data_IF_710105129542
#
_entry.id   IF_710105129542
#
_cell.length_a   1.000
_cell.length_b   1.000
_cell.length_c   1.000
_cell.angle_alpha   90.00
_cell.angle_beta   90.00
_cell.angle_gamma   90.00
#
_symmetry.space_group_name_H-M   'P 1'
#
loop_
_entity.id
_entity.type
_entity.pdbx_description
1 polymer ?
#
# COMPACT_ATOMS: atom_id res chain seq x y z
N UNK A 1 -28.33 -16.15 -6.90
CA UNK A 1 -27.68 -16.38 -6.33
C UNK A 1 -26.25 -16.18 -6.50
N UNK A 2 -25.37 -16.20 -5.82
CA UNK A 2 -24.23 -15.71 -5.81
C UNK A 2 -23.32 -16.11 -7.08
N UNK A 3 -23.34 -16.02 -8.20
CA UNK A 3 -22.34 -16.59 -9.21
C UNK A 3 -20.58 -17.32 -8.94
N UNK A 4 -20.07 -18.43 -8.61
CA UNK A 4 -19.24 -18.68 -8.33
C UNK A 4 -18.64 -19.23 -9.35
N UNK A 5 -17.36 -18.59 -10.11
CA UNK A 5 -16.47 -19.97 -10.97
C UNK A 5 -15.20 -19.59 -10.49
N UNK A 6 -14.56 -20.87 -10.98
CA UNK A 6 -12.68 -21.24 -10.90
C UNK A 6 -12.09 -20.10 -11.22
N UNK A 7 -11.11 -19.58 -11.30
CA UNK A 7 -10.00 -18.24 -11.51
C UNK A 7 -9.32 -19.26 -12.50
N UNK A 8 -8.72 -20.17 -12.53
CA UNK A 8 -8.20 -21.34 -13.99
C UNK A 8 -9.32 -22.10 -14.74
N UNK A 9 -8.28 -22.76 -15.62
CA UNK A 9 -9.13 -23.92 -16.41
C UNK A 9 -9.11 -24.68 -15.61
N UNK A 10 -8.48 -25.48 -15.29
CA UNK A 10 -7.88 -26.33 -14.65
C UNK A 10 -8.97 -26.67 -13.49
N UNK A 11 -9.49 -28.18 -13.07
CA UNK A 11 -9.93 -27.62 -12.08
C UNK A 11 -9.55 -28.24 -10.92
N UNK A 12 -8.24 -28.66 -11.00
CA UNK A 12 -7.66 -29.21 -9.52
C UNK A 12 -6.22 -28.51 -9.76
N UNK A 13 -5.67 -28.21 -8.75
CA UNK A 13 -4.26 -27.42 -8.70
C UNK A 13 -3.39 -28.75 -9.27
N UNK A 14 -2.17 -28.07 -9.86
CA UNK A 14 -0.98 -28.85 -10.26
C UNK A 14 0.18 -29.58 -8.07
N UNK A 15 0.78 -30.10 -8.77
CA UNK A 15 1.74 -31.06 -7.77
C UNK A 15 2.82 -29.20 -7.48
N UNK A 16 3.23 -29.46 -6.26
CA UNK A 16 4.03 -27.88 -5.95
C UNK A 16 3.68 -26.87 -5.94
N UNK A 17 2.33 -26.71 -6.36
CA UNK A 17 1.80 -25.02 -6.66
C UNK A 17 1.49 -24.33 -5.26
N UNK A 18 1.92 -23.20 -5.09
CA UNK A 18 1.46 -22.23 -4.16
C UNK A 18 0.39 -21.45 -4.50
N UNK A 19 -0.77 -22.32 -3.15
CA UNK A 19 -2.22 -21.61 -3.90
C UNK A 19 -2.75 -21.20 -2.27
N UNK A 20 -3.81 -19.91 -2.49
CA UNK A 20 -4.17 -19.31 -1.81
C UNK A 20 -5.80 -20.34 -1.08
N UNK A 21 -5.65 -20.22 0.42
CA UNK A 21 -6.70 -21.30 0.72
C UNK A 21 -7.32 -20.60 2.05
N UNK A 22 -9.04 -20.51 2.02
CA UNK A 22 -9.19 -20.48 3.49
C UNK A 22 -9.96 -21.37 4.43
N UNK A 23 -9.60 -21.58 6.05
CA UNK A 23 -9.46 -22.10 6.79
C UNK A 23 -11.41 -22.00 7.07
N UNK A 24 -11.65 -23.38 7.28
CA UNK A 24 -13.16 -23.30 7.00
C UNK A 24 -13.63 -24.02 8.63
N UNK A 25 -12.47 -25.44 9.06
CA UNK A 25 -12.88 -26.23 10.02
C UNK A 25 -11.64 -26.39 10.89
N UNK A 26 -11.21 -26.57 11.93
CA UNK A 26 -10.00 -27.42 12.80
C UNK A 26 -10.79 -28.38 13.17
N UNK A 27 -9.93 -29.93 12.98
CA UNK A 27 -10.19 -31.33 13.43
C UNK A 27 -9.26 -31.55 14.33
N UNK A 28 -9.25 -32.59 14.65
CA UNK A 28 -8.35 -33.40 15.44
C UNK A 28 -7.11 -34.32 14.38
N UNK A 29 -7.10 -34.77 13.00
CA UNK A 29 -6.62 -34.98 12.11
C UNK A 29 -6.09 -34.01 11.39
N UNK A 30 -6.26 -32.86 11.03
CA UNK A 30 -5.87 -32.04 10.49
C UNK A 30 -6.72 -30.94 10.37
N UNK A 31 -6.28 -29.66 9.52
CA UNK A 31 -7.51 -28.61 9.18
C UNK A 31 -7.84 -28.85 7.84
N UNK A 32 -9.37 -28.50 7.80
CA UNK A 32 -10.06 -28.58 6.14
C UNK A 32 -10.06 -27.14 5.92
N UNK A 33 -9.57 -26.86 4.17
CA UNK A 33 -9.90 -25.44 3.99
C UNK A 33 -9.99 -25.46 2.83
N UNK A 34 -10.98 -24.27 2.25
CA UNK A 34 -10.64 -24.44 1.05
C UNK A 34 -10.33 -23.49 0.05
N UNK A 35 -9.92 -23.86 -0.99
CA UNK A 35 -9.36 -23.38 -2.21
C UNK A 35 -9.89 -22.23 -2.69
N UNK A 36 -9.98 -20.90 -2.76
CA UNK A 36 -10.31 -19.99 -3.28
C UNK A 36 -10.29 -19.64 -4.96
N UNK A 37 -9.08 -20.17 -5.07
CA UNK A 37 -9.03 -20.26 -6.59
C UNK A 37 -9.39 -20.61 -7.49
N UNK A 38 -9.86 -22.53 -7.40
CA UNK A 38 -10.70 -23.38 -7.31
C UNK A 38 -12.09 -23.44 -7.35
N UNK A 39 -12.93 -22.54 -7.34
CA UNK A 39 -13.87 -22.92 -6.83
C UNK A 39 -14.91 -23.28 -5.69
N UNK A 40 -13.81 -23.03 -4.35
CA UNK A 40 -14.17 -23.46 -3.52
C UNK A 40 -13.94 -24.95 -2.38
N UNK A 41 -13.20 -25.84 -3.97
CA UNK A 41 -12.81 -27.36 -3.61
C UNK A 41 -11.94 -27.14 -2.01
N UNK A 42 -12.64 -28.63 -0.96
CA UNK A 42 -12.41 -28.63 -0.01
C UNK A 42 -11.06 -29.30 -0.48
N UNK A 43 -10.30 -29.12 0.57
CA UNK A 43 -8.58 -29.41 0.47
C UNK A 43 -8.40 -29.55 2.23
N UNK A 44 -6.95 -30.81 2.56
CA UNK A 44 -6.73 -30.95 4.12
C UNK A 44 -5.26 -30.65 4.46
N UNK A 45 -5.30 -30.44 5.25
CA UNK A 45 -3.74 -29.91 5.76
C UNK A 45 -3.72 -30.70 6.90
N UNK A 46 -2.54 -31.61 6.69
CA UNK A 46 -2.29 -32.48 7.73
C UNK A 46 -1.40 -31.86 9.01
N UNK A 47 -1.79 -32.35 9.73
CA UNK A 47 -1.38 -31.42 11.30
C UNK A 47 0.47 -31.38 11.41
N UNK A 48 0.85 -32.81 10.69
CA UNK A 48 2.47 -32.77 10.34
C UNK A 48 2.79 -31.82 9.40
N UNK A 49 2.07 -31.06 8.72
CA UNK A 49 2.32 -30.56 7.39
C UNK A 49 1.89 -29.25 7.78
N UNK A 50 1.81 -28.59 9.25
CA UNK A 50 1.46 -27.42 9.59
C UNK A 50 2.79 -26.83 9.90
N UNK A 51 3.76 -27.11 10.42
CA UNK A 51 4.53 -26.25 11.06
C UNK A 51 5.75 -26.83 10.99
N UNK A 52 7.29 -26.31 10.83
CA UNK A 52 8.34 -27.09 11.07
C UNK A 52 8.92 -27.19 12.21
N UNK A 53 8.40 -26.84 13.62
CA UNK A 53 8.92 -26.74 14.73
C UNK A 53 7.50 -27.61 15.18
N UNK A 54 8.11 -27.99 16.91
CA UNK A 54 6.82 -28.88 17.23
C UNK A 54 5.80 -27.79 18.01
N UNK A 55 4.52 -27.93 17.91
CA UNK A 55 3.21 -27.28 17.88
C UNK A 55 2.74 -27.21 19.51
N UNK A 56 2.82 -26.28 20.18
CA UNK A 56 2.38 -26.37 21.24
C UNK A 56 -0.03 -26.13 21.77
N UNK A 57 -0.16 -25.59 20.38
CA UNK A 57 -1.47 -25.45 20.03
C UNK A 57 -1.81 -24.69 18.92
N UNK A 58 -2.67 -25.43 18.30
CA UNK A 58 -3.01 -25.49 16.49
C UNK A 58 -3.37 -24.04 16.26
N UNK A 59 -4.58 -23.49 17.39
CA UNK A 59 -5.53 -22.09 17.26
C UNK A 59 -4.22 -21.16 16.96
N UNK A 60 -2.98 -21.10 17.29
CA UNK A 60 -2.04 -19.66 17.37
C UNK A 60 -1.40 -19.76 15.91
N UNK A 61 -1.44 -21.03 15.34
CA UNK A 61 -0.78 -20.86 13.72
C UNK A 61 -1.87 -20.82 12.64
N UNK A 62 -3.20 -21.34 12.95
CA UNK A 62 -4.61 -21.63 11.95
C UNK A 62 -5.72 -20.91 12.62
N UNK A 63 -6.14 -19.98 12.05
CA UNK A 63 -7.58 -19.45 12.75
C UNK A 63 -8.84 -19.61 11.80
N UNK A 64 -9.52 -20.41 11.92
CA UNK A 64 -10.90 -19.96 11.38
C UNK A 64 -11.37 -18.62 10.70
N UNK A 65 -11.44 -18.81 9.10
CA UNK A 65 -11.74 -17.63 8.12
C UNK A 65 -10.60 -16.91 8.01
N UNK A 66 -9.63 -17.55 8.05
CA UNK A 66 -8.44 -16.46 7.64
C UNK A 66 -8.23 -17.41 6.40
N UNK A 67 -7.02 -15.84 5.55
CA UNK A 67 -6.80 -16.97 4.38
C UNK A 67 -5.09 -17.23 4.64
N UNK A 68 -5.12 -18.83 4.18
CA UNK A 68 -2.98 -18.98 4.43
C UNK A 68 -2.60 -19.26 2.86
N UNK A 69 -1.45 -19.11 2.37
CA UNK A 69 -0.44 -19.33 1.63
C UNK A 69 -0.28 -21.01 1.67
N UNK A 70 -0.40 -21.98 0.87
CA UNK A 70 0.18 -23.42 1.08
C UNK A 70 0.16 -24.36 0.07
N UNK A 71 1.43 -24.85 -0.21
CA UNK A 71 2.09 -25.54 -1.12
C UNK A 71 0.78 -26.73 -1.19
N UNK A 72 0.06 -27.55 -2.89
CA UNK A 72 -0.26 -28.92 -2.91
C UNK A 72 0.97 -29.54 -2.95
N UNK A 73 0.53 -31.02 -1.86
CA UNK A 73 1.68 -31.78 -2.25
C UNK A 73 0.95 -33.04 -2.96
N UNK A 74 -0.45 -33.81 -2.78
CA UNK A 74 -1.31 -34.62 -3.70
C UNK A 74 -2.26 -34.04 -3.83
N UNK A 75 -3.06 -34.68 -4.92
CA UNK A 75 -4.14 -34.26 -5.67
C UNK A 75 -4.55 -35.89 -6.07
N UNK A 76 -5.68 -36.20 -5.87
CA UNK A 76 -5.93 -37.74 -6.09
C UNK A 76 -7.92 -36.87 -6.68
N UNK A 77 -7.56 -37.04 -7.57
CA UNK A 77 -8.73 -36.32 -9.06
C UNK A 77 -10.05 -37.62 -9.19
N UNK A 78 -9.97 -38.57 -8.73
CA UNK A 78 -11.31 -39.47 -8.81
C UNK A 78 -11.70 -39.27 -7.53
N UNK A 79 -11.38 -38.85 -6.26
CA UNK A 79 -12.11 -38.78 -4.77
C UNK A 79 -12.00 -36.78 -4.83
N UNK A 80 -11.40 -36.32 -5.56
CA UNK A 80 -11.33 -34.86 -5.14
C UNK A 80 -10.26 -34.15 -4.34
N UNK A 81 -9.57 -35.50 -3.28
CA UNK A 81 -9.11 -34.81 -2.21
C UNK A 81 -7.47 -34.55 -2.52
N UNK A 82 -7.41 -32.84 -1.58
CA UNK A 82 -5.98 -32.28 -1.81
C UNK A 82 -5.53 -32.07 -0.56
N UNK A 83 -4.42 -32.73 -0.83
CA UNK A 83 -3.46 -32.48 0.29
C UNK A 83 -2.49 -31.12 0.22
N UNK A 84 -2.47 -30.72 1.44
CA UNK A 84 -1.85 -29.54 1.81
C UNK A 84 -0.98 -29.19 2.50
N UNK A 85 0.16 -28.27 2.18
CA UNK A 85 1.10 -28.04 3.48
C UNK A 85 1.69 -26.78 3.74
N UNK A 86 1.64 -25.99 4.94
CA UNK A 86 2.09 -25.14 5.04
C UNK A 86 3.59 -25.09 5.57
N UNK A 87 3.99 -26.18 5.80
CA UNK A 87 5.18 -26.44 5.80
C UNK A 87 6.44 -26.39 4.81
N UNK A 88 5.89 -26.50 3.84
CA UNK A 88 7.14 -26.71 2.55
C UNK A 88 6.68 -25.26 1.90
N UNK A 89 6.16 -24.19 2.17
CA UNK A 89 6.03 -22.54 1.77
C UNK A 89 7.60 -21.85 2.42
N UNK A 90 7.51 -21.62 1.60
CA UNK A 90 9.14 -20.62 1.61
C UNK A 90 8.67 -18.85 1.73
N UNK A 91 9.39 -18.14 1.97
CA UNK A 91 8.70 -16.85 2.03
C UNK A 91 9.27 -16.13 0.78
N UNK A 92 9.51 -16.47 -0.02
CA UNK A 92 9.43 -16.15 -1.80
C UNK A 92 8.37 -16.75 -2.37
N UNK A 93 7.67 -18.09 -2.09
CA UNK A 93 6.67 -18.46 -2.52
C UNK A 93 5.78 -17.67 -1.98
N UNK A 94 5.26 -17.68 -0.97
CA UNK A 94 4.25 -16.92 -0.38
C UNK A 94 3.76 -15.20 -0.90
N UNK A 95 5.02 -14.38 -1.04
CA UNK A 95 5.18 -13.41 -1.77
C UNK A 95 4.62 -13.70 -3.69
N UNK A 96 4.78 -14.27 -3.88
CA UNK A 96 4.43 -15.01 -5.34
C UNK A 96 2.78 -15.32 -5.19
N UNK A 97 2.43 -15.93 -4.56
CA UNK A 97 1.43 -16.25 -4.08
C UNK A 97 0.12 -15.44 -4.23
N UNK A 98 0.68 -14.30 -3.35
CA UNK A 98 0.11 -13.35 -3.20
C UNK A 98 0.02 -12.29 -3.81
N UNK A 99 0.15 -12.21 -4.90
CA UNK A 99 1.06 -11.14 -5.60
C UNK A 99 -0.63 -12.17 -6.72
N UNK A 100 0.22 -13.10 -7.09
CA UNK A 100 -0.84 -14.33 -8.62
C UNK A 100 -2.05 -13.40 -8.18
N UNK A 101 -2.85 -14.40 -6.44
CA UNK A 101 -4.27 -14.12 -6.03
C UNK A 101 -4.52 -12.71 -5.92
N UNK A 102 -4.44 -11.84 -5.77
CA UNK A 102 -4.39 -10.60 -5.47
C UNK A 102 -4.75 -9.94 -7.26
N UNK A 103 -4.41 -10.13 -8.20
CA UNK A 103 -4.17 -10.52 -9.72
C UNK A 103 -5.24 -10.80 -10.14
N UNK A 104 -5.68 -12.32 -9.81
CA UNK A 104 -6.34 -13.22 -9.91
C UNK A 104 -8.04 -13.17 -9.52
N UNK A 105 -8.18 -12.65 -8.04
CA UNK A 105 -9.37 -12.02 -7.75
C UNK A 105 -9.30 -10.70 -8.18
N UNK A 106 -8.26 -9.59 -8.55
CA UNK A 106 -9.06 -8.72 -9.51
C UNK A 106 -10.04 -9.17 -10.50
N UNK A 107 -9.34 -9.66 -10.94
CA UNK A 107 -10.01 -10.43 -12.76
C UNK A 107 -10.73 -10.79 -12.47
N UNK A 108 -11.17 -12.14 -11.49
CA UNK A 108 -12.86 -12.54 -11.14
C UNK A 108 -13.77 -11.44 -10.84
N UNK A 109 -13.27 -10.24 -10.36
CA UNK A 109 -14.00 -9.60 -9.76
C UNK A 109 -14.73 -8.45 -10.81
N UNK A 110 -13.69 -8.34 -11.63
CA UNK A 110 -14.22 -7.56 -12.94
C UNK A 110 -15.37 -8.46 -13.78
N UNK A 111 -15.07 -9.65 -14.00
CA UNK A 111 -15.90 -10.36 -14.79
C UNK A 111 -17.44 -11.04 -14.02
N UNK A 112 -17.22 -10.81 -12.78
CA UNK A 112 -18.35 -10.94 -11.94
C UNK A 112 -19.13 -9.53 -12.10
N UNK A 113 -18.72 -8.59 -11.93
CA UNK A 113 -19.67 -7.37 -12.38
C UNK A 113 -20.01 -7.14 -13.52
N UNK A 114 -19.04 -7.64 -15.18
CA UNK A 114 -19.61 -7.57 -16.13
C UNK A 114 -20.96 -8.76 -16.22
N UNK A 115 -20.79 -10.04 -15.37
CA UNK A 115 -22.00 -11.07 -15.62
C UNK A 115 -23.06 -10.64 -14.84
N UNK A 116 -22.88 -9.82 -13.60
CA UNK A 116 -24.14 -9.09 -13.38
C UNK A 116 -25.08 -8.09 -14.10
N UNK A 117 -24.01 -7.44 -14.90
CA UNK A 117 -24.39 -5.84 -15.62
C UNK A 117 -25.38 -6.25 -16.53
N UNK A 118 -24.51 -8.10 -17.17
CA UNK A 118 -25.77 -8.60 -18.42
C UNK A 118 -26.42 -9.52 -18.36
N UNK A 119 -27.04 -9.78 -16.47
CA UNK A 119 -27.64 -10.08 -16.13
C UNK A 119 -27.56 -11.73 -16.21
N UNK A 120 -26.55 -11.94 -16.39
CA UNK A 120 -26.04 -13.26 -16.16
C UNK A 120 -26.97 -14.52 -15.11
N UNK A 121 -27.64 -15.45 -15.11
CA UNK A 121 -28.15 -16.09 -14.12
C UNK A 121 -27.89 -17.51 -13.79
N UNK A 122 -26.78 -18.11 -14.71
CA UNK A 122 -26.26 -19.06 -14.87
C UNK A 122 -24.63 -19.55 -14.63
N UNK A 123 -24.15 -20.14 -13.95
CA UNK A 123 -22.90 -20.47 -13.78
C UNK A 123 -22.19 -20.98 -15.08
N UNK A 124 -23.25 -21.86 -15.97
CA UNK A 124 -22.38 -22.05 -17.27
C UNK A 124 -22.17 -21.03 -18.20
N UNK A 125 -22.94 -19.66 -18.31
CA UNK A 125 -22.78 -18.73 -19.15
C UNK A 125 -21.70 -17.65 -18.26
N UNK A 126 -21.16 -17.46 -16.90
CA UNK A 126 -20.22 -17.57 -16.38
C UNK A 126 -18.99 -18.37 -16.78
N UNK A 127 -19.04 -19.74 -16.81
CA UNK A 127 -18.02 -20.02 -17.19
C UNK A 127 -17.22 -20.26 -19.16
N UNK A 128 -18.65 -20.18 -19.61
CA UNK A 128 -18.24 -19.62 -21.13
C UNK A 128 -17.56 -18.13 -21.52
N UNK A 129 -18.19 -17.39 -20.51
CA UNK A 129 -17.42 -15.77 -20.62
C UNK A 129 -15.77 -16.34 -20.00
N UNK A 130 -15.70 -17.07 -18.77
CA UNK A 130 -13.97 -17.20 -18.61
C UNK A 130 -13.30 -17.76 -19.45
N UNK A 131 -14.05 -19.11 -20.21
CA UNK A 131 -13.31 -19.30 -21.33
C UNK A 131 -12.42 -18.85 -22.38
N UNK A 132 -13.77 -17.82 -22.89
CA UNK A 132 -13.55 -16.87 -23.58
C UNK A 132 -12.51 -15.87 -23.69
N UNK A 133 -12.32 -15.26 -22.09
CA UNK A 133 -11.40 -14.36 -21.73
C UNK A 133 -10.48 -14.65 -20.90
N UNK A 134 -10.70 -15.30 -20.12
CA UNK A 134 -9.62 -15.16 -18.76
C UNK A 134 -8.63 -16.45 -19.23
N UNK A 135 -9.62 -17.53 -19.52
CA UNK A 135 -8.43 -19.04 -19.66
C UNK A 135 -7.77 -18.64 -21.38
N UNK A 136 -8.24 -18.14 -22.35
CA UNK A 136 -7.81 -17.57 -23.32
C UNK A 136 -6.52 -17.33 -23.34
N UNK A 137 -6.56 -15.97 -22.32
CA UNK A 137 -5.58 -14.90 -22.23
C UNK A 137 -4.42 -16.21 -21.28
N UNK A 138 -5.07 -16.70 -20.05
CA UNK A 138 -4.01 -17.42 -19.30
C UNK A 138 -3.23 -18.94 -20.11
N UNK A 139 -3.83 -19.32 -21.36
CA UNK A 139 -3.23 -20.17 -22.21
C UNK A 139 -1.98 -19.43 -23.28
N UNK A 140 -2.87 -17.93 -23.67
CA UNK A 140 -2.03 -17.84 -24.11
C UNK A 140 -0.46 -17.49 -23.76
N UNK A 141 -0.53 -17.04 -22.75
CA UNK A 141 0.48 -16.45 -22.46
C UNK A 141 1.07 -17.37 -21.18
N UNK A 142 1.04 -18.83 -21.37
CA UNK A 142 1.76 -19.90 -20.56
C UNK A 142 1.85 -19.43 -19.16
N UNK A 143 1.05 -18.64 -18.25
CA UNK A 143 1.36 -18.20 -17.05
C UNK A 143 0.10 -18.17 -16.56
N UNK A 144 -0.03 -18.98 -14.98
CA UNK A 144 -1.51 -18.60 -14.59
C UNK A 144 -1.72 -16.98 -13.87
N UNK A 145 -2.53 -16.36 -13.78
CA UNK A 145 -2.48 -14.84 -13.25
C UNK A 145 -1.90 -13.99 -14.29
N UNK A 146 -1.94 -14.05 -15.91
CA UNK A 146 -1.01 -13.16 -16.50
C UNK A 146 -2.49 -12.34 -17.59
N UNK A 147 -3.73 -12.81 -17.10
CA UNK A 147 -4.86 -11.96 -17.41
C UNK A 147 -4.86 -10.65 -16.87
N UNK A 148 -4.23 -10.64 -16.10
CA UNK A 148 -4.70 -9.14 -15.20
C UNK A 148 -3.37 -7.82 -15.94
N UNK A 149 -2.27 -8.16 -16.33
CA UNK A 149 -1.37 -7.70 -17.42
C UNK A 149 -1.79 -7.02 -18.54
N UNK A 150 -2.60 -8.86 -19.18
CA UNK A 150 -3.54 -8.15 -20.66
C UNK A 150 -4.22 -6.99 -20.12
N UNK A 151 -5.14 -6.90 -19.04
CA UNK A 151 -5.93 -6.46 -19.13
C UNK A 151 -5.91 -4.61 -18.76
N UNK A 152 -4.45 -4.51 -17.75
CA UNK A 152 -3.83 -3.50 -17.84
C UNK A 152 -3.51 -2.97 -19.47
N UNK A 153 -2.84 -3.96 -20.04
CA UNK A 153 -2.55 -3.59 -21.60
C UNK A 153 -3.75 -2.95 -22.63
N UNK A 154 -4.44 -3.75 -22.13
CA UNK A 154 -5.76 -3.25 -23.04
C UNK A 154 -6.82 -2.16 -22.91
N UNK A 155 -6.01 -1.30 -21.42
CA UNK A 155 -6.23 0.04 -21.32
C UNK A 155 -6.05 1.08 -22.45
N UNK A 156 -4.60 0.49 -22.53
CA UNK A 156 -3.42 1.30 -23.87
C UNK A 156 -3.71 0.90 -24.91
N UNK A 157 -3.92 -0.47 -25.69
CA UNK A 157 -4.46 -1.24 -26.31
C UNK A 157 -5.76 -1.98 -26.65
N UNK A 158 -6.95 -1.36 -27.30
CA UNK A 158 -8.27 -1.73 -27.53
C UNK A 158 -7.99 -2.92 -28.13
N UNK A 159 -7.44 -3.29 -28.85
CA UNK A 159 -7.34 -4.37 -30.06
C UNK A 159 -7.13 -6.27 -29.70
N UNK A 160 -6.81 -6.40 -28.28
CA UNK A 160 -6.36 -7.16 -27.68
C UNK A 160 -7.87 -8.18 -27.40
N UNK A 161 -8.84 -7.59 -27.37
CA UNK A 161 -10.05 -8.29 -27.41
C UNK A 161 -11.06 -8.26 -28.43
N UNK A 162 -10.44 -7.93 -29.87
CA UNK A 162 -10.73 -8.38 -30.86
C UNK A 162 -10.30 -9.93 -31.28
N UNK A 163 -9.22 -10.21 -31.06
CA UNK A 163 -9.31 -11.65 -30.84
C UNK A 163 -10.31 -12.68 -30.60
N UNK A 164 -10.92 -11.88 -29.35
CA UNK A 164 -11.62 -12.33 -28.49
C UNK A 164 -12.95 -12.67 -29.08
N UNK A 165 -14.11 -14.09 -29.19
CA UNK A 165 -14.80 -13.97 -30.04
C UNK A 165 -16.37 -13.46 -28.96
N UNK A 166 -16.63 -12.25 -28.66
CA UNK A 166 -17.23 -11.75 -27.58
C UNK A 166 -18.31 -10.65 -28.27
N UNK A 167 -19.17 -10.44 -27.92
CA UNK A 167 -20.32 -9.90 -28.09
C UNK A 167 -19.96 -8.44 -28.16
N UNK A 168 -20.14 -7.32 -29.25
CA UNK A 168 -19.67 -6.22 -28.85
C UNK A 168 -20.01 -5.66 -27.45
N UNK A 169 -21.70 -5.67 -27.23
CA UNK A 169 -21.76 -5.07 -26.06
C UNK A 169 -21.24 -6.04 -24.64
N UNK A 170 -20.72 -7.75 -24.80
CA UNK A 170 -19.74 -7.27 -23.81
C UNK A 170 -18.66 -6.63 -24.08
N UNK A 171 -17.79 -6.71 -24.86
CA UNK A 171 -16.62 -5.74 -24.96
C UNK A 171 -16.66 -4.57 -24.77
N UNK A 172 -17.88 -3.60 -24.60
CA UNK A 172 -17.99 -2.37 -24.31
C UNK A 172 -17.98 -2.20 -22.65
N UNK A 173 -19.27 -3.11 -21.92
CA UNK A 173 -18.77 -2.91 -20.73
C UNK A 173 -17.89 -3.36 -20.00
N UNK A 174 -17.15 -4.89 -20.00
CA UNK A 174 -15.84 -5.13 -20.13
C UNK A 174 -14.69 -4.09 -20.07
N UNK A 175 -14.96 -3.34 -21.17
CA UNK A 175 -14.01 -2.12 -21.32
C UNK A 175 -13.87 -0.83 -20.19
N UNK A 176 -15.20 -0.54 -19.90
CA UNK A 176 -15.41 0.38 -18.90
C UNK A 176 -15.45 -0.13 -17.52
N UNK A 177 -15.99 -1.30 -17.47
CA UNK A 177 -15.31 -2.28 -16.01
C UNK A 177 -13.68 -1.87 -15.50
N UNK A 178 -13.32 -2.22 -16.50
CA UNK A 178 -11.80 -2.48 -16.37
C UNK A 178 -11.36 -0.75 -16.21
N UNK A 179 -11.84 -0.19 -17.06
CA UNK A 179 -11.39 1.47 -16.70
C UNK A 179 -11.83 1.86 -15.56
N UNK A 180 -12.72 1.57 -14.97
CA UNK A 180 -13.21 1.62 -13.52
C UNK A 180 -12.41 1.43 -12.54
N UNK A 181 -12.02 0.07 -12.83
CA UNK A 181 -11.39 -0.78 -11.61
C UNK A 181 -10.04 -0.85 -11.33
N UNK A 182 -9.44 -0.80 -12.74
CA UNK A 182 -8.11 -0.92 -13.42
C UNK A 182 -7.52 0.59 -13.61
N UNK A 183 -8.28 1.51 -14.08
CA UNK A 183 -7.51 2.90 -14.32
C UNK A 183 -6.67 2.95 -12.86
N UNK A 184 -5.25 3.26 -13.42
CA UNK A 184 -3.98 3.97 -12.41
C UNK A 184 -4.53 5.37 -11.61
N UNK A 185 -5.04 5.30 -10.30
CA UNK A 185 -5.38 6.05 -10.01
C UNK A 185 -4.34 7.24 -9.71
N UNK A 186 -4.15 8.62 -9.69
CA UNK A 186 -3.57 9.75 -10.42
C UNK A 186 -2.41 9.59 -9.23
N UNK A 187 -1.12 9.37 -9.32
CA UNK A 187 -0.30 8.96 -8.07
C UNK A 187 -0.05 10.57 -8.48
N UNK A 188 0.46 11.33 -7.53
CA UNK A 188 0.78 12.37 -6.92
C UNK A 188 2.78 11.69 -5.98
N UNK A 189 3.38 13.05 -7.23
CA UNK A 189 4.34 12.98 -6.69
C UNK A 189 5.04 14.52 -5.72
N UNK A 190 5.92 14.35 -4.95
CA UNK A 190 6.44 15.27 -4.86
C UNK A 190 7.54 15.26 -4.26
N UNK A 191 8.25 16.53 -4.11
CA UNK A 191 9.64 16.70 -4.61
C UNK A 191 9.58 18.03 -3.64
N UNK A 192 10.41 18.18 -2.54
CA UNK A 192 11.10 19.05 -1.46
C UNK A 192 12.41 20.18 -2.07
N UNK A 193 12.36 21.28 -2.11
CA UNK A 193 13.35 21.66 -2.76
C UNK A 193 13.52 23.14 -2.10
N UNK A 194 14.87 23.52 -1.60
CA UNK A 194 15.20 24.76 -0.74
C UNK A 194 15.85 25.74 -2.17
N UNK A 195 15.22 26.88 -1.81
CA UNK A 195 15.72 27.87 -2.96
C UNK A 195 16.27 29.18 -2.51
N UNK A 196 17.90 29.35 -2.34
CA UNK A 196 17.92 30.89 -1.49
C UNK A 196 18.63 31.33 -2.75
N UNK A 197 18.12 33.04 -2.91
CA UNK A 197 18.76 33.73 -3.78
C UNK A 197 19.26 34.74 -2.85
N UNK A 198 20.64 35.49 -3.07
CA UNK A 198 20.56 36.67 -1.89
C UNK A 198 21.11 37.77 -2.84
N UNK A 199 20.62 38.10 -4.16
CA UNK A 199 20.84 39.05 -5.39
C UNK A 199 19.99 40.00 -5.07
N UNK A 200 20.10 41.73 -5.19
CA UNK A 200 19.01 42.34 -5.70
C UNK A 200 18.21 42.18 -6.25
N UNK A 201 16.83 41.93 -6.16
CA UNK A 201 15.48 41.25 -6.80
C UNK A 201 15.89 39.55 -6.78
N UNK A 202 16.27 39.10 -5.72
CA UNK A 202 16.14 37.74 -5.53
C UNK A 202 14.49 37.03 -5.35
N UNK A 203 13.69 37.71 -4.78
CA UNK A 203 12.20 37.46 -5.03
C UNK A 203 11.74 36.96 -6.46
N UNK A 204 12.26 38.39 -7.44
CA UNK A 204 12.12 38.14 -8.77
C UNK A 204 12.86 37.23 -9.41
N UNK A 205 13.57 36.59 -9.67
CA UNK A 205 14.57 35.65 -9.81
C UNK A 205 13.95 34.66 -9.59
N UNK A 206 13.65 33.94 -8.30
CA UNK A 206 13.05 32.87 -7.72
C UNK A 206 11.36 32.75 -8.17
N UNK A 207 10.52 33.80 -8.22
CA UNK A 207 9.46 33.62 -8.94
C UNK A 207 9.31 33.54 -10.43
N UNK A 208 10.49 33.66 -11.00
CA UNK A 208 10.90 34.03 -12.53
C UNK A 208 11.09 32.19 -12.71
N UNK A 209 11.84 31.39 -12.08
CA UNK A 209 12.48 30.62 -12.19
C UNK A 209 11.51 29.53 -11.79
N UNK A 210 11.00 29.96 -10.71
CA UNK A 210 9.27 28.85 -10.44
C UNK A 210 8.24 28.79 -11.81
N UNK A 211 8.21 29.73 -12.20
CA UNK A 211 7.41 30.10 -13.73
C UNK A 211 7.24 29.06 -14.61
N UNK A 212 9.22 29.11 -14.77
CA UNK A 212 9.43 28.45 -15.38
C UNK A 212 9.27 26.77 -15.39
N UNK A 213 9.76 26.46 -14.15
CA UNK A 213 9.71 25.01 -13.95
C UNK A 213 8.01 24.59 -14.43
N UNK A 214 6.92 25.95 -13.49
CA UNK A 214 5.50 25.34 -14.37
C UNK A 214 5.26 25.19 -15.91
N UNK A 215 6.16 26.11 -16.50
CA UNK A 215 5.94 25.73 -18.27
C UNK A 215 6.61 24.37 -19.05
N UNK A 216 7.38 23.67 -18.05
CA UNK A 216 7.69 22.54 -18.66
C UNK A 216 6.66 21.36 -17.87
N UNK A 217 5.12 21.50 -17.56
CA UNK A 217 4.32 20.53 -17.71
C UNK A 217 3.22 20.40 -18.42
N UNK A 218 3.26 19.24 -18.85
CA UNK A 218 2.42 18.54 -19.88
C UNK A 218 1.14 18.55 -19.59
N UNK A 219 -0.18 18.45 -21.20
CA UNK A 219 -1.41 18.66 -20.55
C UNK A 219 -2.37 17.85 -19.80
N UNK A 220 -1.19 16.60 -19.99
CA UNK A 220 -1.28 15.54 -18.62
C UNK A 220 -0.76 15.02 -17.42
N UNK A 221 -0.21 16.17 -17.13
CA UNK A 221 0.88 16.20 -15.75
C UNK A 221 0.59 17.54 -15.06
N UNK A 222 -0.26 17.81 -13.98
CA UNK A 222 -0.46 19.01 -13.29
C UNK A 222 0.71 19.14 -12.30
N UNK A 223 1.62 19.90 -12.52
CA UNK A 223 2.27 20.51 -11.73
C UNK A 223 2.04 21.61 -10.86
N UNK A 224 2.36 21.63 -9.61
CA UNK A 224 1.68 22.93 -8.42
C UNK A 224 3.01 22.44 -7.56
N UNK A 225 3.31 24.40 -7.33
CA UNK A 225 4.33 24.57 -6.40
C UNK A 225 3.83 25.70 -5.20
N UNK A 226 3.85 24.67 -4.60
CA UNK A 226 3.27 25.60 -3.14
C UNK A 226 4.51 26.03 -2.10
N UNK A 227 4.26 27.19 -1.67
CA UNK A 227 5.58 27.71 -0.44
C UNK A 227 5.55 26.93 0.78
N UNK A 228 6.25 26.20 1.48
CA UNK A 228 5.90 25.69 3.02
C UNK A 228 6.26 26.93 4.12
N UNK A 229 7.69 27.51 3.49
CA UNK A 229 8.30 28.33 4.53
C UNK A 229 9.46 29.17 3.37
N UNK A 230 9.98 30.16 3.72
CA UNK A 230 11.29 30.63 3.27
C UNK A 230 12.30 29.53 3.80
N UNK A 231 12.91 29.08 3.25
CA UNK A 231 13.50 28.98 2.07
C UNK A 231 13.23 27.60 1.22
N UNK A 232 12.20 26.73 2.03
CA UNK A 232 11.94 25.57 1.45
C UNK A 232 10.28 25.54 0.70
N UNK A 233 10.16 24.57 -0.91
CA UNK A 233 9.45 24.99 -1.78
C UNK A 233 8.74 23.40 -1.84
N UNK A 234 7.84 22.95 -2.16
CA UNK A 234 6.98 21.66 -2.33
C UNK A 234 6.68 21.79 -3.73
N UNK A 235 7.08 20.63 -4.69
CA UNK A 235 6.57 20.87 -6.35
C UNK A 235 5.64 19.43 -5.64
N UNK A 236 4.76 19.39 -6.18
CA UNK A 236 3.58 18.24 -6.01
C UNK A 236 2.94 18.31 -7.41
N UNK A 237 3.37 17.04 -7.90
CA UNK A 237 2.83 16.64 -9.42
C UNK A 237 1.63 15.34 -9.41
N UNK A 238 0.75 15.45 -9.88
CA UNK A 238 0.01 14.73 -10.71
C UNK A 238 0.27 13.88 -11.72
N UNK A 239 0.23 12.60 -11.73
CA UNK A 239 0.52 12.04 -13.18
C UNK A 239 -0.13 10.35 -13.09
N UNK A 240 -0.16 9.89 -14.21
CA UNK A 240 -1.20 8.58 -14.15
C UNK A 240 0.11 7.39 -14.30
N UNK A 241 0.85 7.86 -15.01
CA UNK A 241 2.50 7.09 -15.51
C UNK A 241 3.34 7.42 -14.26
N UNK A 242 3.87 6.69 -13.72
CA UNK A 242 5.07 6.88 -12.63
C UNK A 242 6.39 6.93 -13.48
N UNK A 243 6.80 6.68 -14.49
CA UNK A 243 8.08 6.71 -15.17
C UNK A 243 8.14 8.49 -15.66
N UNK A 244 7.22 8.56 -16.17
CA UNK A 244 6.69 9.81 -17.21
C UNK A 244 6.59 10.70 -16.17
N UNK A 245 5.78 11.05 -15.08
CA UNK A 245 5.59 11.87 -13.77
C UNK A 245 7.37 12.44 -13.17
N UNK A 246 7.97 11.22 -12.97
CA UNK A 246 9.74 11.40 -12.41
C UNK A 246 10.73 11.90 -13.52
N UNK A 247 10.21 11.99 -14.77
CA UNK A 247 11.03 12.93 -15.87
C UNK A 247 10.95 14.09 -15.66
N UNK A 248 9.01 14.22 -15.65
CA UNK A 248 8.90 15.45 -16.31
C UNK A 248 9.33 16.42 -14.71
N UNK A 249 8.87 15.64 -13.17
CA UNK A 249 9.60 16.90 -12.12
C UNK A 249 10.84 16.71 -12.26
N UNK A 250 11.93 16.16 -12.62
CA UNK A 250 13.13 16.09 -13.29
C UNK A 250 13.75 16.86 -13.97
N UNK A 251 12.92 17.28 -14.77
CA UNK A 251 13.27 18.06 -16.27
C UNK A 251 12.74 19.87 -15.59
N UNK A 252 11.37 20.16 -14.53
CA UNK A 252 11.65 21.05 -14.12
C UNK A 252 12.51 21.26 -12.85
N UNK A 253 12.88 20.60 -12.44
CA UNK A 253 13.91 20.48 -10.88
C UNK A 253 15.13 20.88 -11.32
N UNK A 254 15.47 20.29 -12.95
CA UNK A 254 16.68 21.04 -13.88
C UNK A 254 16.64 22.50 -14.55
N UNK A 255 15.54 22.73 -15.10
CA UNK A 255 15.04 24.48 -15.55
C UNK A 255 15.44 25.43 -14.39
N UNK A 256 14.76 24.66 -12.98
CA UNK A 256 14.41 25.50 -11.94
C UNK A 256 16.02 25.73 -11.67
N UNK A 257 17.03 24.53 -11.33
CA UNK A 257 18.29 25.14 -10.88
C UNK A 257 19.01 25.83 -12.19
N UNK A 258 18.86 25.57 -13.72
CA UNK A 258 19.53 26.26 -14.29
C UNK A 258 19.65 28.20 -14.26
N UNK A 259 18.11 28.73 -13.92
CA UNK A 259 18.00 29.55 -13.55
C UNK A 259 18.33 30.19 -12.10
N UNK A 260 18.66 29.79 -11.29
CA UNK A 260 19.09 29.82 -9.84
C UNK A 260 20.65 29.76 -10.31
N UNK A 261 21.06 29.14 -10.78
CA UNK A 261 22.64 29.42 -10.82
C UNK A 261 23.09 30.51 -11.67
N UNK A 262 22.17 31.21 -12.96
CA UNK A 262 22.36 32.08 -13.71
C UNK A 262 21.95 33.62 -12.76
N UNK A 263 21.19 33.46 -11.72
CA UNK A 263 20.81 34.81 -10.90
C UNK A 263 21.81 34.56 -9.60
N UNK A 264 22.99 33.77 -9.52
CA UNK A 264 23.87 33.47 -8.14
C UNK A 264 22.90 33.25 -7.06
N UNK A 265 21.83 32.16 -7.56
CA UNK A 265 20.95 31.30 -6.04
C UNK A 265 22.31 30.10 -5.69
N UNK A 266 21.78 29.53 -4.51
CA UNK A 266 22.01 28.63 -3.76
C UNK A 266 20.83 27.54 -4.25
N UNK A 267 20.75 26.13 -4.93
CA UNK A 267 19.62 25.38 -4.73
C UNK A 267 19.91 23.79 -4.00
N UNK A 268 19.61 23.86 -2.97
CA UNK A 268 19.27 22.37 -2.19
C UNK A 268 18.14 21.37 -2.73
N UNK A 269 18.56 20.21 -2.55
CA UNK A 269 17.66 19.58 -2.70
C UNK A 269 17.48 18.65 -1.69
N UNK A 270 16.16 18.74 -0.99
CA UNK A 270 16.31 18.07 0.45
C UNK A 270 15.20 16.78 0.41
N UNK A 271 14.45 16.50 -0.55
CA UNK A 271 13.73 15.63 -1.26
C UNK A 271 13.67 15.38 -2.41
N UNK A 272 14.28 14.07 -3.20
CA UNK A 272 13.91 13.84 -3.98
C UNK A 272 13.06 13.17 -4.45
N UNK A 273 11.95 13.14 -5.77
CA UNK A 273 10.84 13.12 -6.41
C UNK A 273 10.80 11.80 -5.61
N UNK A 274 9.55 11.77 -4.73
CA UNK A 274 8.59 10.53 -4.18
C UNK A 274 7.63 10.77 -4.94
N UNK A 275 7.20 9.33 -4.75
CA UNK A 275 5.72 9.22 -4.78
C UNK A 275 4.93 8.92 -3.51
N UNK A 276 4.32 10.09 -3.32
CA UNK A 276 3.41 9.85 -1.97
C UNK A 276 2.30 8.97 -1.91
N UNK A 277 1.82 8.45 -1.71
CA UNK A 277 0.96 7.30 -1.20
C UNK A 277 -0.46 8.19 -0.05
N UNK A 278 -0.98 7.77 -0.13
CA UNK A 278 -2.34 8.40 1.22
C UNK A 278 -1.54 8.28 2.50
N UNK A 279 -1.33 7.52 2.90
CA UNK A 279 -0.76 7.22 4.28
C UNK A 279 0.85 7.94 4.09
N UNK A 280 1.31 8.32 3.11
CA UNK A 280 2.72 9.39 3.15
C UNK A 280 2.16 10.57 3.65
N UNK A 281 0.76 11.30 3.22
CA UNK A 281 0.01 12.24 2.69
C UNK A 281 -0.16 12.38 4.31
N UNK A 282 -0.70 11.16 5.31
CA UNK A 282 -0.87 11.96 7.09
C UNK A 282 0.35 11.79 7.79
N UNK A 283 1.06 11.54 7.35
CA UNK A 283 2.46 11.08 8.16
C UNK A 283 3.22 12.81 8.04
N UNK A 284 3.46 13.24 6.80
CA UNK A 284 3.77 14.07 6.39
C UNK A 284 3.33 15.45 6.63
N UNK A 285 2.00 15.40 6.98
CA UNK A 285 0.74 16.40 7.39
C UNK A 285 0.93 16.20 9.13
N UNK A 286 1.39 15.24 9.68
CA UNK A 286 1.38 15.54 10.78
C UNK A 286 2.98 15.97 11.26
N UNK A 287 4.01 15.47 10.66
CA UNK A 287 5.25 16.27 10.56
C UNK A 287 5.17 17.87 10.39
N UNK A 288 4.03 18.03 9.58
CA UNK A 288 4.26 19.50 9.30
C UNK A 288 3.85 20.38 10.35
N UNK A 289 2.54 19.70 11.13
CA UNK A 289 1.84 19.95 11.95
C UNK A 289 2.81 20.39 13.44
N UNK A 290 3.71 19.38 13.68
CA UNK A 290 4.98 19.58 14.64
C UNK A 290 5.87 20.63 14.67
N UNK A 291 6.22 20.89 13.00
CA UNK A 291 7.52 21.86 12.46
C UNK A 291 6.45 23.00 12.60
N UNK A 292 5.17 23.64 12.56
CA UNK A 292 4.69 24.86 13.11
C UNK A 292 4.28 25.12 14.48
N UNK A 293 4.71 23.72 14.96
CA UNK A 293 3.98 23.87 16.23
C UNK A 293 5.19 24.40 16.88
N UNK A 294 6.33 24.32 16.97
CA UNK A 294 7.93 24.67 17.06
C UNK A 294 8.37 25.57 16.52
N UNK A 295 7.65 26.29 15.27
CA UNK A 295 7.99 27.44 14.77
C UNK A 295 7.18 28.40 15.87
N UNK A 296 5.69 28.48 16.42
CA UNK A 296 5.10 29.26 17.38
C UNK A 296 5.91 29.42 18.64
N UNK A 297 6.49 28.61 18.93
CA UNK A 297 7.20 28.00 20.62
C UNK A 297 8.53 29.08 20.49
N UNK A 298 9.22 28.98 18.84
CA UNK A 298 10.33 30.34 19.32
C UNK A 298 9.59 31.51 18.81
N UNK A 299 8.39 31.95 18.27
CA UNK A 299 7.72 32.89 18.50
C UNK A 299 7.18 33.75 20.03
N UNK A 300 7.25 32.70 20.70
CA UNK A 300 6.66 33.16 22.06
C UNK A 300 8.09 33.29 23.02
N UNK A 301 9.08 33.76 22.93
CA UNK A 301 10.13 33.51 23.95
C UNK A 301 10.76 35.31 23.68
N UNK A 302 10.13 35.67 22.21
CA UNK A 302 10.09 37.47 22.46
C UNK A 302 9.55 37.94 23.06
N UNK A 303 8.98 38.32 24.12
CA UNK A 303 8.49 39.59 24.54
C UNK A 303 8.18 39.40 26.11
N UNK A 304 9.23 38.61 27.04
CA UNK A 304 9.07 38.71 28.29
C UNK A 304 10.76 39.53 28.84
N UNK A 305 10.81 40.34 29.06
CA UNK A 305 11.73 41.51 29.83
C UNK A 305 12.04 41.06 31.29
N UNK A 306 11.76 40.07 31.84
CA UNK A 306 11.54 39.70 33.45
C UNK A 306 12.52 38.85 33.96
N UNK A 307 13.86 39.61 34.62
CA UNK A 307 15.04 39.00 34.77
C UNK A 307 14.75 37.67 35.72
N UNK A 308 15.92 36.94 34.55
CA UNK A 308 16.03 35.44 34.50
C UNK A 308 17.22 35.11 36.16
N UNK A 309 16.46 34.80 37.30
CA UNK A 309 17.42 34.53 38.10
C UNK A 309 18.42 33.55 38.03
N UNK A 310 20.13 33.30 38.02
CA UNK A 310 20.62 32.17 37.92
C UNK A 310 20.29 30.42 38.43
N UNK A 311 20.08 29.83 37.01
CA UNK A 311 19.57 28.60 37.88
C UNK A 311 20.97 27.82 38.74
N UNK A 312 20.01 27.13 40.33
CA UNK A 312 21.06 26.89 40.99
C UNK A 312 19.99 26.26 42.60
N UNK A 313 19.08 27.62 42.49
CA UNK A 313 18.85 27.60 43.89
C UNK A 313 17.67 26.22 44.38
N UNK A 314 16.73 26.10 43.43
CA UNK A 314 15.66 25.64 43.44
C UNK A 314 16.24 24.23 44.21
N UNK A 315 16.76 23.29 43.37
CA UNK A 315 17.33 22.11 43.84
C UNK A 315 17.67 21.94 44.93
N UNK A 316 18.53 22.92 45.76
CA UNK A 316 19.11 22.85 47.10
C UNK A 316 18.13 22.96 48.50
N UNK A 317 16.51 23.78 48.13
CA UNK A 317 15.76 24.05 48.75
C UNK A 317 15.02 23.24 48.86
N UNK A 318 14.48 22.24 47.93
CA UNK A 318 13.70 21.18 47.50
C UNK A 318 14.14 19.82 48.38
N UNK A 319 15.83 19.60 48.11
CA UNK A 319 16.32 18.69 49.40
C UNK A 319 16.27 18.65 50.05
N UNK A 320 16.29 19.83 51.23
CA UNK A 320 16.16 20.51 52.46
C UNK A 320 15.27 20.01 53.04
N UNK A 321 13.84 20.48 51.76
CA UNK A 321 12.37 20.44 53.02
C UNK A 321 12.14 19.14 52.58
N UNK A 322 12.93 18.23 52.02
CA UNK A 322 12.94 16.83 52.04
C UNK A 322 13.21 15.65 53.35
N UNK A 323 14.31 16.35 53.58
CA UNK A 323 15.29 15.72 54.84
C UNK A 323 14.58 16.53 55.76
N UNK A 324 14.16 17.51 56.26
CA UNK A 324 13.12 18.04 57.50
C UNK A 324 12.36 17.40 57.48
N UNK A 325 11.31 16.61 56.44
CA UNK A 325 9.98 15.89 56.39
C UNK A 325 10.42 14.41 56.69
N UNK A 326 11.68 13.73 56.80
CA UNK A 326 12.17 12.44 57.15
C UNK A 326 12.59 12.78 58.73
N UNK A 327 12.63 13.68 59.38
CA UNK A 327 12.82 13.78 60.77
C UNK A 327 11.86 13.79 61.75
N UNK A 328 10.91 13.97 61.23
CA UNK A 328 9.75 14.37 62.08
C UNK A 328 8.76 12.68 61.84
N UNK A 329 9.30 11.87 63.00
CA UNK A 329 8.29 10.73 63.24
C UNK A 329 9.16 9.72 64.10
N UNK A 330 9.39 9.47 65.61
CA UNK A 330 8.75 8.57 66.16
C UNK A 330 8.83 9.23 67.53
N UNK A 331 7.11 8.29 68.17
CA UNK A 331 7.16 8.92 69.68
C UNK A 331 7.81 8.45 70.43
N UNK A 332 7.11 8.68 71.74
CA UNK A 332 6.48 7.33 72.86
C UNK A 332 5.43 7.28 73.20
N UNK A 333 5.16 5.91 72.97
CA UNK A 333 4.15 5.45 74.33
C UNK A 333 4.21 5.66 75.59
N UNK A 334 3.30 6.09 76.33
CA UNK A 334 2.94 4.85 77.65
C UNK A 334 2.02 4.52 78.23
N UNK A 335 0.95 3.70 78.35
CA UNK A 335 -0.15 3.62 79.40
C UNK A 335 -0.35 4.82 80.40
N UNK A 336 -1.26 4.31 81.08
CA UNK A 336 -1.42 4.08 82.49
C UNK A 336 -3.55 4.51 82.83
N UNK A 337 -3.79 3.29 83.45
CA UNK A 337 -4.83 3.41 83.75
C UNK A 337 -5.77 4.16 85.20
N UNK A 338 -6.86 4.56 85.08
CA UNK A 338 -7.71 4.79 86.11
C UNK A 338 -9.01 5.44 85.98
#
# INVERSE_FOLDING_TARGET
>A
MVLTCRFYSEKFPDLDEPVMVNVRRIAEMGAYVTLLEYNNIEGMILLSELSRRRIRSVNKLIRIGRSECVVVIRVDKDKGYIDLSKRRVYAKDLLQCEERYSKAKAVNSILRHVAEQLGYGTDEQLEDLYTRTAWYFDDKMKKKAASHGVFKKAISDPTVFDECDITDEEKSKLLEEIRKKLTPQAVKIRSDIEVSCFAYAGIEAVKTALLEGLKHSNDKISIKINLIAAPSFVVTCQTLDKEDGLNAVNACLEAIKKKIEEMQGTFKLVMAPKIVTDLDEDEIKKKLEALELEEDDDESEADDDGLVAPEGLDRAADLQDARDKLSGKKAPQDDDSD
#
